data_IF_821641115510
#
_entry.id   IF_821641115510
#
_cell.length_a   1.000
_cell.length_b   1.000
_cell.length_c   1.000
_cell.angle_alpha   90.00
_cell.angle_beta   90.00
_cell.angle_gamma   90.00
#
_symmetry.space_group_name_H-M   'P 1'
#
loop_
_entity.id
_entity.type
_entity.pdbx_description
1 polymer ?
#
# COMPACT_ATOMS: atom_id res chain seq x y z
N UNK A 1 54.44 -18.40 -40.64
CA UNK A 1 54.18 -17.23 -41.77
C UNK A 1 53.24 -16.62 -41.74
N UNK A 2 52.46 -15.64 -42.05
CA UNK A 2 51.28 -15.21 -41.92
C UNK A 2 50.67 -15.55 -43.40
N UNK A 3 49.34 -14.98 -43.45
CA UNK A 3 49.08 -14.19 -44.41
C UNK A 3 47.02 -14.18 -43.97
N UNK A 4 46.59 -13.12 -43.59
CA UNK A 4 46.25 -11.47 -43.80
C UNK A 4 45.20 -12.28 -45.44
N UNK A 5 44.19 -11.95 -44.98
CA UNK A 5 43.40 -10.88 -45.09
C UNK A 5 42.54 -10.77 -46.31
N UNK A 6 41.27 -10.33 -46.89
CA UNK A 6 40.52 -9.54 -47.65
C UNK A 6 38.99 -9.81 -47.26
N UNK A 7 38.02 -9.15 -46.98
CA UNK A 7 37.44 -8.31 -47.97
C UNK A 7 36.16 -8.91 -48.53
N UNK A 8 34.72 -8.82 -47.54
CA UNK A 8 33.79 -7.49 -48.30
C UNK A 8 32.48 -7.77 -49.17
N UNK A 9 31.74 -8.01 -48.88
CA UNK A 9 30.51 -7.59 -49.43
C UNK A 9 29.77 -8.27 -50.91
N UNK A 10 28.58 -7.90 -51.08
CA UNK A 10 28.06 -8.01 -52.50
C UNK A 10 27.23 -9.45 -52.27
N UNK A 11 25.77 -9.81 -51.80
CA UNK A 11 24.36 -8.85 -52.17
C UNK A 11 23.55 -9.86 -53.48
N UNK A 12 22.57 -9.87 -52.96
CA UNK A 12 21.52 -10.60 -54.09
C UNK A 12 20.97 -11.55 -54.24
N UNK A 13 19.60 -11.87 -54.13
CA UNK A 13 18.95 -12.92 -55.06
C UNK A 13 18.45 -14.20 -54.58
N UNK A 14 17.12 -13.77 -53.37
CA UNK A 14 16.09 -14.45 -53.55
C UNK A 14 15.81 -15.43 -54.68
N UNK A 15 15.48 -16.68 -54.96
CA UNK A 15 14.70 -17.40 -56.30
C UNK A 15 14.55 -18.58 -55.30
N UNK A 16 13.94 -19.12 -54.43
CA UNK A 16 12.40 -19.36 -54.84
C UNK A 16 11.99 -20.98 -54.96
N UNK A 17 11.21 -21.87 -54.57
CA UNK A 17 10.82 -23.07 -55.02
C UNK A 17 11.44 -24.69 -53.94
N UNK A 18 10.74 -24.85 -52.90
CA UNK A 18 9.17 -25.13 -52.58
C UNK A 18 9.21 -26.72 -53.68
N UNK A 19 9.49 -28.10 -52.56
CA UNK A 19 8.55 -29.19 -52.04
C UNK A 19 8.61 -29.96 -51.30
N UNK A 20 7.70 -30.29 -50.35
CA UNK A 20 7.48 -31.15 -49.18
C UNK A 20 8.65 -31.52 -48.61
N UNK A 21 8.78 -31.84 -47.24
CA UNK A 21 7.90 -32.28 -46.29
C UNK A 21 7.83 -31.32 -44.92
N UNK A 22 6.90 -30.65 -44.96
CA UNK A 22 5.94 -29.93 -43.68
C UNK A 22 5.45 -30.48 -42.84
N UNK A 23 6.32 -30.90 -41.58
CA UNK A 23 5.23 -31.41 -40.18
C UNK A 23 6.70 -31.69 -38.76
N UNK A 24 7.23 -30.85 -39.09
CA UNK A 24 7.60 -30.70 -37.58
C UNK A 24 8.57 -29.61 -36.75
N UNK A 25 8.70 -28.59 -36.95
CA UNK A 25 9.04 -27.22 -36.53
C UNK A 25 7.59 -26.37 -36.32
N UNK A 26 6.80 -26.44 -36.45
CA UNK A 26 5.88 -25.66 -35.78
C UNK A 26 5.11 -25.50 -34.43
N UNK A 27 5.56 -26.58 -33.61
CA UNK A 27 5.02 -27.28 -32.41
C UNK A 27 5.88 -26.38 -31.43
N UNK A 28 7.29 -25.89 -31.77
CA UNK A 28 8.57 -25.76 -31.01
C UNK A 28 8.48 -24.18 -30.53
N UNK A 29 8.10 -23.26 -31.77
CA UNK A 29 8.30 -21.76 -30.93
C UNK A 29 6.83 -21.67 -30.82
N UNK A 30 5.84 -22.55 -31.06
CA UNK A 30 4.14 -22.22 -30.71
C UNK A 30 4.16 -22.97 -29.22
N UNK A 31 5.10 -23.78 -28.56
CA UNK A 31 5.01 -23.99 -27.37
C UNK A 31 5.94 -23.20 -26.30
N UNK A 32 6.79 -22.43 -26.75
CA UNK A 32 7.83 -21.18 -26.22
C UNK A 32 6.96 -20.27 -25.83
N UNK A 33 6.06 -19.73 -27.20
CA UNK A 33 5.24 -18.87 -26.53
C UNK A 33 3.87 -19.14 -26.21
N UNK A 34 3.19 -19.88 -25.95
CA UNK A 34 2.73 -20.50 -24.98
C UNK A 34 3.18 -20.42 -23.74
N UNK A 35 4.19 -20.79 -23.39
CA UNK A 35 4.77 -21.16 -22.04
C UNK A 35 5.44 -19.81 -21.41
N UNK A 36 5.39 -18.86 -22.15
CA UNK A 36 5.55 -17.28 -21.56
C UNK A 36 4.41 -16.64 -21.26
N UNK A 37 3.30 -17.32 -22.53
CA UNK A 37 1.87 -16.86 -22.37
C UNK A 37 1.19 -17.62 -20.90
N UNK A 38 1.63 -18.32 -20.94
CA UNK A 38 0.82 -19.05 -19.23
C UNK A 38 1.64 -18.80 -18.26
N UNK A 39 2.58 -18.47 -18.29
CA UNK A 39 3.72 -17.98 -17.20
C UNK A 39 3.53 -16.54 -17.03
N UNK A 40 3.22 -15.76 -17.82
CA UNK A 40 2.66 -14.37 -17.61
C UNK A 40 1.47 -14.50 -17.28
N UNK A 41 0.25 -15.44 -17.68
CA UNK A 41 -0.95 -15.24 -17.11
C UNK A 41 -0.92 -15.77 -15.72
N UNK A 42 0.05 -16.52 -14.94
CA UNK A 42 0.09 -17.22 -14.03
C UNK A 42 0.70 -16.21 -13.06
N UNK A 43 1.41 -15.24 -13.51
CA UNK A 43 2.05 -14.32 -13.06
C UNK A 43 0.76 -12.85 -12.79
N UNK A 44 0.31 -12.56 -13.65
CA UNK A 44 -0.73 -11.91 -13.53
C UNK A 44 -2.19 -12.69 -12.61
N UNK A 45 -2.39 -13.46 -12.72
CA UNK A 45 -3.16 -14.03 -11.34
C UNK A 45 -3.05 -13.87 -10.25
N UNK A 46 -1.55 -14.54 -10.17
CA UNK A 46 -0.74 -14.02 -8.83
C UNK A 46 -0.96 -13.01 -8.30
N UNK A 47 -0.63 -11.84 -9.36
CA UNK A 47 -0.53 -10.41 -9.09
C UNK A 47 -2.38 -9.91 -8.46
N UNK A 48 -3.18 -10.35 -9.24
CA UNK A 48 -4.68 -10.49 -9.04
C UNK A 48 -5.25 -10.78 -8.09
N UNK A 49 -4.82 -11.96 -7.12
CA UNK A 49 -4.90 -12.70 -5.93
C UNK A 49 -4.26 -11.88 -4.95
N UNK A 50 -2.89 -11.58 -5.12
CA UNK A 50 -2.38 -10.95 -4.22
C UNK A 50 -3.09 -9.41 -4.04
N UNK A 51 -3.46 -8.61 -5.16
CA UNK A 51 -4.24 -7.48 -5.05
C UNK A 51 -5.99 -7.64 -4.04
N UNK A 52 -6.51 -8.66 -4.79
CA UNK A 52 -7.98 -8.80 -4.06
C UNK A 52 -7.42 -9.60 -2.56
N UNK A 53 -6.03 -9.99 -1.95
CA UNK A 53 -6.45 -10.24 -0.91
C UNK A 53 -5.67 -8.85 -0.32
N UNK A 54 -4.90 -8.13 -0.53
CA UNK A 54 -4.08 -6.83 -0.11
C UNK A 54 -5.56 -5.66 0.04
N UNK A 55 -7.22 -5.77 -0.99
CA UNK A 55 -8.18 -5.07 -0.58
C UNK A 55 -8.92 -5.40 0.22
N UNK A 56 -9.13 -7.00 0.17
CA UNK A 56 -9.99 -7.52 1.31
C UNK A 56 -9.54 -7.37 3.00
N UNK A 57 -8.31 -7.15 2.93
CA UNK A 57 -7.13 -7.00 4.32
C UNK A 57 -7.23 -5.63 4.57
N UNK A 58 -7.37 -4.76 3.44
CA UNK A 58 -7.78 -3.30 3.93
C UNK A 58 -8.98 -2.73 4.02
N UNK A 59 -9.71 -3.32 3.46
CA UNK A 59 -11.40 -2.67 3.56
C UNK A 59 -11.74 -3.45 4.92
N UNK A 60 -11.20 -4.78 5.39
CA UNK A 60 -10.90 -5.35 7.42
C UNK A 60 -10.50 -4.91 7.90
N UNK A 61 -9.41 -3.59 7.68
CA UNK A 61 -8.80 -2.77 8.32
C UNK A 61 -9.48 -1.40 8.62
N UNK A 62 -9.98 -1.16 7.32
CA UNK A 62 -10.97 0.49 7.65
C UNK A 62 -12.06 -0.15 8.54
N UNK A 63 -12.61 -1.46 8.54
CA UNK A 63 -13.98 -2.00 9.17
C UNK A 63 -13.49 -2.35 10.12
N UNK A 64 -12.81 -2.23 10.95
CA UNK A 64 -12.30 -2.32 11.86
C UNK A 64 -11.94 -1.45 12.46
N UNK A 65 -10.98 -0.43 11.85
CA UNK A 65 -11.07 1.10 12.60
C UNK A 65 -12.48 1.60 12.66
N UNK A 66 -13.53 1.92 11.82
CA UNK A 66 -14.99 2.35 11.60
C UNK A 66 -15.54 1.45 13.20
N UNK A 67 -15.71 0.47 13.70
CA UNK A 67 -15.78 0.04 14.81
C UNK A 67 -14.98 0.56 15.81
N UNK A 68 -13.61 0.63 15.63
CA UNK A 68 -13.02 1.19 16.67
C UNK A 68 -13.19 2.94 17.21
N UNK A 69 -13.35 3.67 15.79
CA UNK A 69 -14.29 4.94 15.99
C UNK A 69 -15.72 5.08 16.65
N UNK A 70 -16.38 4.07 16.45
CA UNK A 70 -17.70 3.62 17.02
C UNK A 70 -17.31 3.56 18.53
N UNK A 71 -16.74 2.40 19.27
CA UNK A 71 -16.50 1.58 20.27
C UNK A 71 -15.64 3.06 20.91
N UNK A 72 -14.32 3.78 20.74
CA UNK A 72 -14.59 4.96 21.12
C UNK A 72 -15.05 6.13 21.40
N UNK A 73 -15.74 6.09 20.63
CA UNK A 73 -17.18 7.33 20.54
C UNK A 73 -18.18 6.85 21.85
N UNK A 74 -17.81 5.73 22.07
CA UNK A 74 -18.64 5.28 23.62
C UNK A 74 -17.96 5.38 24.46
N UNK A 75 -16.68 5.10 24.47
CA UNK A 75 -15.66 5.57 25.65
C UNK A 75 -15.22 6.36 26.02
N UNK A 76 -15.59 7.49 25.23
CA UNK A 76 -15.38 8.90 25.19
C UNK A 76 -16.56 9.85 26.20
N UNK A 77 -17.15 9.37 26.03
CA UNK A 77 -18.73 9.82 26.85
C UNK A 77 -19.63 10.28 26.38
N UNK A 78 -20.22 10.11 25.40
CA UNK A 78 -21.29 9.65 23.96
C UNK A 78 -21.68 8.53 23.54
N UNK A 79 -23.21 7.89 24.86
CA UNK A 79 -23.81 6.94 24.37
C UNK A 79 -24.88 6.56 23.34
N UNK A 80 -24.88 7.84 22.92
CA UNK A 80 -25.43 7.70 21.68
C UNK A 80 -24.74 7.72 20.09
N UNK A 81 -24.94 7.36 19.26
CA UNK A 81 -24.34 7.44 17.75
C UNK A 81 -24.17 8.73 17.23
N UNK A 82 -23.50 9.85 17.43
CA UNK A 82 -23.51 10.74 17.36
C UNK A 82 -22.17 11.36 16.68
N UNK A 83 -21.96 11.38 15.19
CA UNK A 83 -21.53 12.40 14.75
C UNK A 83 -19.68 12.31 15.40
N UNK A 84 -18.83 12.57 14.95
CA UNK A 84 -17.54 13.00 15.86
C UNK A 84 -17.88 14.38 16.05
N UNK A 85 -17.58 15.02 17.21
CA UNK A 85 -18.17 15.96 17.04
C UNK A 85 -17.28 17.04 16.01
N UNK A 86 -17.60 18.39 15.04
CA UNK A 86 -16.53 19.23 14.38
C UNK A 86 -15.58 19.95 15.03
N UNK A 87 -14.48 19.41 14.78
CA UNK A 87 -13.26 20.09 15.24
C UNK A 87 -12.28 18.53 16.03
N UNK A 88 -12.99 17.41 15.98
CA UNK A 88 -12.20 16.01 16.41
C UNK A 88 -11.37 15.26 15.85
N UNK A 89 -10.26 15.08 15.95
CA UNK A 89 -9.52 13.99 14.97
C UNK A 89 -8.73 13.11 15.51
N UNK A 90 -9.48 11.59 15.30
CA UNK A 90 -9.28 10.54 15.12
C UNK A 90 -7.75 9.52 14.45
N UNK A 91 -6.95 9.28 15.07
CA UNK A 91 -5.86 8.47 14.34
C UNK A 91 -5.48 7.10 14.76
N UNK A 92 -5.79 6.13 14.05
CA UNK A 92 -5.83 5.17 13.94
C UNK A 92 -4.61 4.38 13.17
N UNK A 93 -4.02 3.72 14.11
CA UNK A 93 -2.74 2.77 14.02
C UNK A 93 -2.88 1.90 14.40
N UNK A 94 -2.31 0.58 12.84
CA UNK A 94 -2.45 -0.87 13.05
C UNK A 94 -1.31 -1.59 13.55
N UNK A 95 -1.58 -2.72 13.51
CA UNK A 95 -0.12 -3.64 13.98
C UNK A 95 1.00 -3.04 14.74
N UNK A 96 0.47 -2.24 16.04
CA UNK A 96 0.99 -1.57 17.14
C UNK A 96 1.33 -2.31 18.41
N UNK A 97 2.45 -2.14 18.76
CA UNK A 97 3.13 -3.08 19.91
C UNK A 97 2.75 -1.42 21.30
N UNK A 98 3.06 -1.71 21.93
CA UNK A 98 2.45 -0.91 23.62
C UNK A 98 3.63 0.26 23.35
N UNK A 99 4.79 -0.48 23.93
CA UNK A 99 6.27 -0.03 24.00
C UNK A 99 7.05 0.57 22.51
N UNK A 100 6.24 1.04 21.30
CA UNK A 100 7.01 0.68 19.81
C UNK A 100 7.21 2.63 20.09
N UNK A 101 8.46 2.92 20.07
CA UNK A 101 9.26 4.03 19.84
C UNK A 101 8.58 5.08 18.42
N UNK A 102 8.37 4.13 17.63
CA UNK A 102 7.97 4.97 16.67
C UNK A 102 6.40 6.02 16.84
N UNK A 103 5.62 4.96 17.37
CA UNK A 103 4.25 5.73 18.01
C UNK A 103 4.21 6.33 19.03
N UNK A 104 5.48 6.34 20.23
CA UNK A 104 5.17 7.69 21.25
C UNK A 104 5.83 8.61 20.56
N UNK A 105 7.29 8.31 19.35
CA UNK A 105 7.57 9.56 18.45
C UNK A 105 6.65 10.59 17.89
N UNK A 106 5.31 9.69 17.07
CA UNK A 106 4.06 10.40 16.10
C UNK A 106 3.30 10.95 17.19
N UNK A 107 2.78 9.99 18.59
CA UNK A 107 2.88 10.94 19.98
C UNK A 107 2.95 12.29 20.21
N UNK A 108 3.85 12.16 20.74
CA UNK A 108 5.01 13.83 20.86
C UNK A 108 4.96 14.27 19.97
N UNK A 109 5.10 14.39 18.72
CA UNK A 109 4.82 15.36 17.90
C UNK A 109 3.25 16.09 17.53
N UNK A 110 2.28 15.11 17.62
CA UNK A 110 1.10 15.88 17.57
C UNK A 110 0.38 16.38 18.67
N UNK A 111 1.13 15.73 20.15
CA UNK A 111 0.67 16.94 21.27
C UNK A 111 0.95 18.21 20.79
N UNK A 112 2.33 18.35 20.47
CA UNK A 112 3.29 19.57 20.73
C UNK A 112 2.37 20.45 19.14
N UNK A 113 1.86 19.80 18.75
CA UNK A 113 1.34 20.70 17.07
C UNK A 113 0.44 21.59 17.70
N UNK A 114 0.57 23.28 17.63
CA UNK A 114 -0.42 24.02 17.88
C UNK A 114 -1.77 23.82 17.44
N UNK A 115 -2.72 23.90 18.60
CA UNK A 115 -4.10 23.91 18.11
C UNK A 115 -4.76 22.63 18.84
N UNK A 116 -4.04 21.57 18.38
CA UNK A 116 -4.51 20.51 19.63
C UNK A 116 -4.47 20.46 20.53
N UNK A 117 -5.73 19.95 21.19
CA UNK A 117 -6.25 19.83 22.79
C UNK A 117 -7.05 18.49 23.25
N UNK A 118 -6.50 18.17 24.56
CA UNK A 118 -7.37 16.91 24.83
C UNK A 118 -7.26 16.09 24.51
N UNK A 119 -5.55 15.63 23.96
CA UNK A 119 -4.84 14.01 23.59
C UNK A 119 -5.45 13.48 24.28
N UNK A 120 -5.91 12.13 23.73
CA UNK A 120 -6.28 10.74 24.73
C UNK A 120 -5.45 9.59 23.77
N UNK A 121 -4.90 8.77 24.41
CA UNK A 121 -4.34 7.59 23.66
C UNK A 121 -4.90 6.51 24.24
N UNK A 122 -5.23 5.24 23.64
CA UNK A 122 -5.47 3.57 24.01
C UNK A 122 -4.75 3.21 23.06
N UNK A 123 -4.83 2.29 23.62
CA UNK A 123 -4.43 1.23 23.12
C UNK A 123 -5.15 -0.32 23.17
N UNK A 124 -5.67 -1.57 22.43
CA UNK A 124 -5.97 -2.82 22.34
C UNK A 124 -5.92 -3.34 21.44
N UNK A 125 -5.19 -4.49 21.68
CA UNK A 125 -4.76 -5.65 21.16
C UNK A 125 -4.42 -5.39 19.57
N UNK A 126 -3.20 -4.60 19.28
CA UNK A 126 -2.05 -4.24 17.99
C UNK A 126 -3.03 -3.35 17.39
N UNK A 127 -3.93 -2.07 18.36
CA UNK A 127 -4.27 -1.34 17.78
C UNK A 127 -4.19 -0.21 18.89
N UNK A 128 -3.64 1.21 18.24
CA UNK A 128 -3.33 2.11 19.37
C UNK A 128 -4.13 3.74 18.07
N UNK A 129 -5.28 3.67 19.06
CA UNK A 129 -6.27 5.32 18.85
C UNK A 129 -5.51 6.10 19.90
N UNK A 130 -5.47 7.30 18.61
CA UNK A 130 -5.33 8.77 19.26
C UNK A 130 -6.54 9.77 18.98
N UNK A 131 -7.45 10.10 20.46
CA UNK A 131 -8.04 10.80 19.84
C UNK A 131 -8.16 12.28 20.57
N UNK A 132 -7.89 13.55 19.56
CA UNK A 132 -8.00 14.73 20.01
C UNK A 132 -8.92 16.10 19.35
N UNK A 133 -8.87 16.95 20.01
CA UNK A 133 -9.46 18.24 19.36
C UNK A 133 -8.29 18.83 18.62
N UNK A 134 -8.84 18.67 17.01
CA UNK A 134 -8.12 20.21 16.17
C UNK A 134 -9.09 20.83 15.20
N UNK A 135 -8.74 22.37 15.17
CA UNK A 135 -9.79 22.91 14.61
C UNK A 135 -9.64 22.74 13.19
N UNK A 136 -8.38 22.60 12.34
CA UNK A 136 -7.94 21.60 10.97
C UNK A 136 -8.37 20.55 10.47
N UNK A 137 -7.77 20.04 9.26
CA UNK A 137 -8.36 19.31 8.58
C UNK A 137 -7.08 18.04 9.59
N UNK A 138 -7.61 16.48 9.40
CA UNK A 138 -6.39 15.62 9.78
C UNK A 138 -5.36 15.46 8.96
N UNK A 139 -5.77 16.35 7.16
CA UNK A 139 -4.33 16.39 6.61
C UNK A 139 -3.82 17.23 7.14
N UNK A 140 -3.82 18.55 7.34
CA UNK A 140 -3.13 19.69 7.78
C UNK A 140 -2.31 18.85 9.25
N UNK A 141 -2.50 18.49 9.99
CA UNK A 141 -2.21 17.86 11.26
C UNK A 141 -1.38 17.19 11.03
N UNK A 142 -1.54 16.08 10.06
CA UNK A 142 -0.42 14.90 9.46
C UNK A 142 0.81 16.00 8.50
N UNK A 143 0.09 16.65 8.11
CA UNK A 143 1.23 17.39 7.67
C UNK A 143 2.72 17.84 8.08
N UNK A 144 2.30 18.36 9.89
CA UNK A 144 2.76 18.94 10.36
C UNK A 144 3.90 18.33 11.25
N UNK A 145 3.85 16.45 11.18
CA UNK A 145 4.57 15.68 11.82
C UNK A 145 5.60 15.63 10.83
N UNK A 146 6.77 15.44 11.27
CA UNK A 146 7.95 15.45 10.83
C UNK A 146 8.14 14.69 9.83
N UNK A 147 8.64 14.32 8.33
CA UNK A 147 8.63 13.28 7.63
C UNK A 147 9.30 12.13 8.09
N UNK A 148 10.68 12.64 8.92
CA UNK A 148 10.82 11.31 9.84
C UNK A 148 10.62 10.16 10.13
N UNK A 149 9.25 10.98 10.94
CA UNK A 149 8.10 10.39 11.82
C UNK A 149 7.28 9.50 10.79
N UNK A 150 6.90 10.44 10.12
CA UNK A 150 5.69 9.84 9.14
C UNK A 150 6.27 8.45 8.44
N UNK A 151 7.50 8.20 7.98
CA UNK A 151 8.12 7.51 7.43
C UNK A 151 7.90 5.88 7.86
N UNK A 152 7.66 5.87 9.75
CA UNK A 152 7.36 4.36 10.47
C UNK A 152 6.05 3.74 9.77
N UNK A 153 5.21 5.00 9.01
CA UNK A 153 3.88 4.42 8.49
C UNK A 153 3.57 4.62 7.75
N UNK A 154 2.61 3.01 6.93
CA UNK A 154 2.00 3.39 5.71
C UNK A 154 0.46 4.24 5.69
N UNK A 155 0.63 4.92 5.14
CA UNK A 155 -1.35 5.59 4.94
C UNK A 155 -1.89 4.66 4.52
N UNK A 156 -3.27 4.44 5.23
CA UNK A 156 -4.19 3.40 4.33
C UNK A 156 -5.75 4.62 4.21
N UNK A 157 -6.11 5.43 4.69
CA UNK A 157 -6.59 6.67 4.78
C UNK A 157 -6.58 7.94 5.24
N UNK A 158 -7.07 8.65 4.31
CA UNK A 158 -6.85 10.48 5.23
C UNK A 158 -8.16 10.99 5.07
N UNK A 159 -8.93 11.46 5.79
CA UNK A 159 -10.23 12.13 5.57
C UNK A 159 -10.28 13.35 6.44
N UNK A 160 -11.47 14.40 6.33
CA UNK A 160 -10.83 15.91 7.64
C UNK A 160 -10.89 15.73 8.82
N UNK A 161 -11.50 14.19 9.55
CA UNK A 161 -11.61 14.03 11.02
C UNK A 161 -10.76 12.68 11.02
N UNK A 162 -10.00 11.68 10.33
CA UNK A 162 -9.76 11.02 10.46
C UNK A 162 -8.40 10.75 9.76
N UNK A 163 -7.64 9.65 10.12
CA UNK A 163 -6.28 9.59 9.97
C UNK A 163 -6.15 8.30 9.96
N UNK A 164 -6.30 6.88 9.47
CA UNK A 164 -5.94 5.89 9.10
C UNK A 164 -4.38 5.26 8.54
N UNK A 165 -3.46 4.71 9.85
CA UNK A 165 -2.14 4.03 9.20
C UNK A 165 -2.01 3.06 9.80
N UNK A 166 -0.75 1.71 9.07
CA UNK A 166 -0.61 0.96 9.97
C UNK A 166 1.04 1.16 9.91
N UNK A 167 1.39 0.77 10.86
CA UNK A 167 2.73 0.64 11.31
C UNK A 167 3.72 -0.33 10.35
N UNK A 168 4.93 -0.05 9.78
CA UNK A 168 5.16 -0.84 8.91
C UNK A 168 7.30 -0.83 8.99
N UNK A 169 7.67 -0.32 10.09
CA UNK A 169 8.93 -0.64 10.33
C UNK A 169 9.30 -1.11 11.59
#
# INVERSE_FOLDING_TARGET
MRNTFFFFFIVLLVNLKVAHAQSSSSNQKQDNGIKEINDANKTITNANSSIEQTNESLKSTINSSKETINTIGSLFGTGDKKKTPKGTVNITIHNATYDNESIHSLYNHIIKTRGVKKPVKKYNSGLVSILLNYKESADNLWQMVPKSTRNSFKMIEISDNTIVVKYSK
#
